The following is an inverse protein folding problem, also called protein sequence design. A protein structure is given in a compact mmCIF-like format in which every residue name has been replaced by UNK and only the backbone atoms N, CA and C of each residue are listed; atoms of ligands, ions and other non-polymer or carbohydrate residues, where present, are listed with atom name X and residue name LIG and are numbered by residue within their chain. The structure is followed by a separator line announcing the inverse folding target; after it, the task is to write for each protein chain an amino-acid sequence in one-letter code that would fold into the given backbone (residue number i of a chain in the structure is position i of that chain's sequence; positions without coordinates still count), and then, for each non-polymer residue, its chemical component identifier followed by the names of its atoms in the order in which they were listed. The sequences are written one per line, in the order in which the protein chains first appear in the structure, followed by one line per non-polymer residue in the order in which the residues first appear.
data_IF_031643422415
#
_entry.id   IF_031643422415
#
_cell.length_a   1.000
_cell.length_b   1.000
_cell.length_c   1.000
_cell.angle_alpha   90.00
_cell.angle_beta   90.00
_cell.angle_gamma   90.00
#
_symmetry.space_group_name_H-M   'P 1'
#
loop_
_entity.id
_entity.type
_entity.pdbx_description
1 polymer ?
#
# COMPACT_ATOMS: atom_id res chain seq x y z
N UNK A 1 12.48 -2.59 40.11
CA UNK A 1 12.58 -1.58 38.14
C UNK A 1 11.97 -1.97 37.40
N UNK A 2 10.94 -0.96 37.19
CA UNK A 2 9.89 -0.62 36.05
C UNK A 2 9.09 -1.79 35.35
N UNK A 3 7.59 -1.46 35.66
CA UNK A 3 6.97 -0.58 34.58
C UNK A 3 6.67 -1.58 33.54
N UNK A 4 5.56 -2.24 33.45
CA UNK A 4 3.92 -1.51 32.43
C UNK A 4 3.16 -2.14 32.86
N UNK A 5 2.34 -1.20 33.63
CA UNK A 5 0.83 -0.95 33.99
C UNK A 5 0.23 -0.09 33.17
N UNK A 6 -0.02 -0.26 31.78
CA UNK A 6 -1.05 1.43 30.82
C UNK A 6 -1.57 0.50 30.25
N UNK A 7 -2.17 -1.38 30.71
CA UNK A 7 -3.30 -1.94 29.71
C UNK A 7 -4.94 -1.83 29.95
N UNK A 8 -5.12 -1.43 31.15
CA UNK A 8 -6.82 -1.57 31.71
C UNK A 8 -6.99 0.14 32.10
N UNK A 9 -7.11 1.38 31.14
CA UNK A 9 -7.96 2.88 31.45
C UNK A 9 -8.52 3.16 30.18
N UNK A 10 -9.07 2.44 29.76
CA UNK A 10 -10.07 2.87 28.68
C UNK A 10 -11.38 2.39 28.73
N UNK A 11 -11.71 1.66 29.43
CA UNK A 11 -12.72 0.61 29.21
C UNK A 11 -14.07 1.99 30.74
N UNK A 12 -13.89 2.59 31.18
CA UNK A 12 -14.74 3.43 31.70
C UNK A 12 -14.93 4.64 31.09
N UNK A 13 -15.55 4.72 30.09
CA UNK A 13 -16.60 6.29 29.56
C UNK A 13 -17.95 6.08 28.83
N UNK A 14 -18.84 5.98 28.59
CA UNK A 14 -19.99 6.72 27.41
C UNK A 14 -21.17 5.27 27.55
N UNK A 15 -21.77 5.48 29.00
CA UNK A 15 -23.49 4.92 29.44
C UNK A 15 -24.19 6.61 28.99
N UNK A 16 -24.87 6.12 28.88
CA UNK A 16 -26.36 7.29 28.75
C UNK A 16 -26.08 8.86 27.84
N UNK A 17 -27.09 8.44 26.68
CA UNK A 17 -27.90 9.46 26.75
C UNK A 17 -28.54 9.56 25.35
N UNK A 18 -29.62 9.19 24.99
CA UNK A 18 -30.81 9.67 24.10
C UNK A 18 -31.28 9.09 22.63
N UNK A 19 -32.02 8.44 22.87
CA UNK A 19 -32.87 7.89 21.83
C UNK A 19 -34.40 9.05 21.23
N UNK A 20 -33.55 9.23 19.82
CA UNK A 20 -35.36 9.44 19.29
C UNK A 20 -34.75 10.20 17.87
N UNK A 21 -35.56 9.34 16.77
CA UNK A 21 -35.85 9.90 15.62
C UNK A 21 -34.86 10.07 14.15
N UNK A 22 -35.45 9.59 13.19
CA UNK A 22 -34.90 9.02 12.09
C UNK A 22 -35.40 10.55 11.61
N UNK A 23 -35.26 11.44 10.23
CA UNK A 23 -36.40 11.00 8.90
C UNK A 23 -34.86 11.06 8.08
N UNK A 24 -35.52 10.36 6.70
CA UNK A 24 -35.20 10.07 5.68
C UNK A 24 -34.00 11.32 4.91
N UNK A 25 -33.38 11.39 4.51
CA UNK A 25 -32.78 10.51 2.86
C UNK A 25 -32.97 12.19 2.30
N UNK A 26 -31.67 13.32 2.19
CA UNK A 26 -31.09 14.02 1.04
C UNK A 26 -29.62 13.66 0.86
N UNK A 27 -29.28 13.33 0.56
CA UNK A 27 -27.39 13.32 0.90
C UNK A 27 -27.20 13.97 -0.64
N UNK A 28 -26.70 15.11 -0.43
CA UNK A 28 -25.69 15.37 -1.87
C UNK A 28 -24.78 15.09 -2.16
N UNK A 29 -24.09 15.10 -3.49
CA UNK A 29 -22.88 14.49 -4.20
C UNK A 29 -21.78 14.74 -3.45
N UNK A 30 -21.13 14.57 -2.53
CA UNK A 30 -19.47 15.13 -2.51
C UNK A 30 -19.40 15.91 -1.43
N UNK A 31 -18.92 14.66 -0.55
CA UNK A 31 -17.63 15.73 0.66
C UNK A 31 -16.96 13.99 0.99
N UNK A 32 -15.61 14.42 0.85
CA UNK A 32 -14.79 13.17 1.38
C UNK A 32 -14.99 12.62 2.86
N UNK A 33 -15.78 11.49 2.78
CA UNK A 33 -15.94 10.70 3.87
C UNK A 33 -14.81 10.27 4.68
N UNK A 34 -13.90 10.83 5.47
CA UNK A 34 -12.88 10.52 6.74
C UNK A 34 -14.33 9.46 7.33
N UNK A 35 -14.40 8.75 6.79
CA UNK A 35 -14.98 7.46 7.80
C UNK A 35 -13.87 7.13 8.88
N UNK A 36 -14.41 6.93 10.28
CA UNK A 36 -13.47 6.63 11.57
C UNK A 36 -13.14 4.89 10.81
N UNK A 37 -12.19 5.29 10.46
CA UNK A 37 -10.96 3.84 10.33
C UNK A 37 -11.97 2.28 10.53
N UNK A 38 -12.64 2.34 9.87
CA UNK A 38 -14.15 1.11 10.00
C UNK A 38 -13.23 -0.44 9.97
N UNK A 39 -12.84 -0.54 11.34
CA UNK A 39 -12.03 -1.92 11.59
C UNK A 39 -12.40 -2.95 10.14
N UNK A 40 -10.89 -2.37 8.66
CA UNK A 40 -11.07 -3.31 7.47
C UNK A 40 -11.31 -4.85 8.08
N UNK A 41 -12.39 -5.64 8.29
CA UNK A 41 -12.95 -6.96 8.56
C UNK A 41 -11.91 -8.00 7.79
N UNK A 42 -11.61 -9.32 8.10
CA UNK A 42 -10.82 -9.77 6.83
C UNK A 42 -11.45 -9.96 5.41
N UNK A 43 -12.13 -9.97 5.59
CA UNK A 43 -13.75 -10.21 4.50
C UNK A 43 -13.83 -8.65 3.55
N UNK A 44 -13.80 -7.52 3.47
CA UNK A 44 -13.43 -6.53 3.44
C UNK A 44 -11.76 -6.47 2.96
N UNK A 45 -10.95 -6.77 3.54
CA UNK A 45 -9.92 -6.59 2.94
C UNK A 45 -9.37 -7.95 1.70
N UNK A 46 -9.80 -8.99 1.46
CA UNK A 46 -9.94 -9.78 0.66
C UNK A 46 -11.09 -8.90 -0.53
N UNK A 47 -12.17 -8.81 -0.59
CA UNK A 47 -12.74 -7.73 -1.16
C UNK A 47 -11.88 -6.74 -1.87
N UNK A 48 -11.13 -5.73 -1.05
CA UNK A 48 -10.69 -4.49 -1.61
C UNK A 48 -9.22 -5.34 -2.78
N UNK A 49 -8.69 -6.65 -2.34
CA UNK A 49 -7.94 -7.02 -3.14
C UNK A 49 -8.15 -7.76 -4.14
N UNK A 50 -9.06 -8.31 -4.18
CA UNK A 50 -10.24 -8.42 -5.59
C UNK A 50 -10.49 -8.14 -6.35
N UNK A 51 -10.89 -6.41 -6.16
CA UNK A 51 -10.81 -5.42 -6.88
C UNK A 51 -9.71 -4.83 -7.56
N UNK A 52 -8.85 -4.69 -6.40
CA UNK A 52 -7.15 -4.11 -7.12
C UNK A 52 -6.84 -4.68 -7.99
N UNK A 53 -6.48 -6.59 -7.90
CA UNK A 53 -6.49 -7.75 -8.89
C UNK A 53 -7.08 -7.18 -9.98
N UNK A 54 -8.61 -7.01 -9.96
CA UNK A 54 -9.05 -6.98 -11.53
C UNK A 54 -9.31 -5.31 -12.04
N UNK A 55 -7.93 -4.44 -11.44
CA UNK A 55 -7.90 -3.53 -12.18
C UNK A 55 -6.74 -3.60 -12.60
N UNK A 56 -5.40 -4.47 -11.87
CA UNK A 56 -4.84 -4.62 -12.63
C UNK A 56 -5.06 -5.32 -14.01
N UNK A 57 -5.63 -5.86 -13.65
CA UNK A 57 -6.05 -6.77 -15.29
C UNK A 57 -6.52 -6.39 -16.26
N UNK A 58 -7.29 -4.96 -16.12
CA UNK A 58 -7.23 -3.81 -16.91
C UNK A 58 -6.14 -2.73 -17.45
N UNK A 59 -5.55 -3.00 -16.86
CA UNK A 59 -4.23 -2.06 -17.04
C UNK A 59 -4.11 -0.66 -15.80
N UNK A 60 -5.45 -0.77 -15.28
CA UNK A 60 -5.46 0.47 -14.48
C UNK A 60 -4.50 0.22 -13.39
N UNK A 61 -3.12 0.51 -13.30
CA UNK A 61 -2.27 0.54 -11.90
C UNK A 61 -2.59 1.07 -10.88
N UNK A 62 -2.52 2.74 -11.28
CA UNK A 62 -2.51 3.99 -10.28
C UNK A 62 -3.66 3.34 -9.70
N UNK A 63 -5.06 3.46 -9.99
CA UNK A 63 -6.60 3.30 -9.44
C UNK A 63 -6.49 1.66 -8.38
N UNK A 64 -5.66 0.93 -8.87
CA UNK A 64 -5.49 -0.18 -8.17
C UNK A 64 -4.14 0.13 -6.93
N UNK A 65 -3.95 1.27 -7.24
CA UNK A 65 -3.19 1.21 -5.44
C UNK A 65 -3.81 1.46 -4.38
N UNK A 66 -4.84 2.46 -4.60
CA UNK A 66 -5.33 2.93 -3.56
C UNK A 66 -5.97 1.76 -2.45
N UNK A 67 -6.88 0.53 -3.58
CA UNK A 67 -7.68 -0.71 -2.69
C UNK A 67 -6.45 -1.75 -2.28
N UNK A 68 -5.23 -1.79 -3.37
CA UNK A 68 -4.05 -2.57 -2.36
C UNK A 68 -3.82 -2.23 -0.92
N UNK A 69 -3.38 -0.99 -0.73
CA UNK A 69 -2.97 -0.22 0.05
C UNK A 69 -3.95 -0.57 1.53
N UNK A 70 -5.63 -0.41 1.22
CA UNK A 70 -6.51 -1.03 2.05
C UNK A 70 -6.45 -2.34 2.31
N UNK A 71 -6.39 -3.04 1.48
CA UNK A 71 -6.58 -4.51 1.81
C UNK A 71 -5.11 -4.57 2.78
N UNK A 72 -3.86 -4.28 2.30
CA UNK A 72 -3.09 -4.40 3.21
C UNK A 72 -3.24 -4.14 4.90
N UNK A 73 -3.92 -2.91 5.13
CA UNK A 73 -3.90 -2.43 6.21
C UNK A 73 -4.71 -3.36 7.13
N UNK A 74 -6.00 -4.16 6.29
CA UNK A 74 -6.63 -4.93 7.16
C UNK A 74 -5.63 -6.56 7.01
N UNK A 75 -5.15 -6.46 6.19
CA UNK A 75 -4.42 -8.28 6.49
C UNK A 75 -3.25 -7.68 7.51
N UNK A 76 -2.34 -6.33 8.11
CA UNK A 76 -1.33 -6.57 8.74
C UNK A 76 -1.88 -6.48 9.92
N UNK A 77 -3.26 -5.69 10.22
CA UNK A 77 -4.48 -6.03 11.69
C UNK A 77 -4.57 -7.18 12.00
N UNK A 78 -5.33 -8.09 11.15
CA UNK A 78 -6.44 -9.14 11.89
C UNK A 78 -6.16 -10.46 10.71
N UNK A 79 -5.28 -9.70 9.57
CA UNK A 79 -5.37 -11.31 8.21
C UNK A 79 -4.04 -11.91 8.55
N UNK A 80 -3.91 -13.62 7.40
CA UNK A 80 -2.72 -13.90 7.27
C UNK A 80 -1.34 -12.97 6.65
N UNK A 81 -0.58 -12.90 7.26
CA UNK A 81 0.39 -12.40 7.05
C UNK A 81 1.20 -12.64 5.50
N UNK A 82 0.97 -14.00 5.00
CA UNK A 82 0.89 -14.16 3.35
C UNK A 82 0.14 -13.03 2.55
N UNK A 83 -1.14 -12.90 2.77
CA UNK A 83 -1.79 -11.96 2.34
C UNK A 83 -1.13 -10.68 1.93
N UNK A 84 -0.70 -9.70 3.24
CA UNK A 84 0.06 -9.07 3.55
C UNK A 84 0.96 -8.92 2.40
N UNK A 85 2.20 -9.83 2.94
CA UNK A 85 2.79 -10.09 1.64
C UNK A 85 2.23 -10.29 0.50
N UNK A 86 1.29 -10.67 -0.26
CA UNK A 86 1.29 -10.53 -1.77
C UNK A 86 0.39 -9.02 -1.84
N UNK A 87 -0.04 -8.08 -1.27
CA UNK A 87 -0.55 -6.88 -1.34
C UNK A 87 0.86 -5.81 -1.46
N UNK A 88 1.80 -6.46 -0.81
CA UNK A 88 2.67 -5.50 -0.92
C UNK A 88 3.70 -5.92 -2.46
N UNK A 89 3.84 -7.32 -2.90
CA UNK A 89 4.26 -7.72 -4.36
C UNK A 89 3.03 -6.82 -5.12
N UNK A 90 2.33 -6.50 -5.10
CA UNK A 90 1.15 -6.50 -5.79
C UNK A 90 1.60 -4.89 -5.81
N UNK A 91 1.45 -4.08 -5.08
CA UNK A 91 1.71 -2.60 -5.12
C UNK A 91 3.12 -2.38 -5.29
N UNK A 92 4.41 -2.88 -5.56
CA UNK A 92 5.84 -3.02 -6.43
C UNK A 92 5.45 -3.18 -7.50
N UNK A 93 4.29 -4.28 -7.75
CA UNK A 93 4.23 -4.53 -9.26
C UNK A 93 3.92 -3.31 -9.97
N UNK A 94 2.55 -2.90 -9.21
CA UNK A 94 1.75 -1.71 -9.79
C UNK A 94 3.04 -0.39 -10.37
N UNK A 95 3.60 -0.41 -9.21
CA UNK A 95 4.79 1.17 -10.01
C UNK A 95 5.42 0.22 -10.33
N UNK A 96 5.92 -0.72 -10.59
CA UNK A 96 6.86 -0.97 -12.21
C UNK A 96 6.02 -0.75 -13.46
N UNK A 97 4.90 -1.34 -13.21
CA UNK A 97 4.09 -1.05 -14.96
C UNK A 97 4.01 0.80 -14.92
N UNK A 98 4.10 1.67 -13.65
CA UNK A 98 3.69 2.72 -13.94
C UNK A 98 5.11 3.34 -13.97
N UNK A 99 6.51 2.81 -14.05
CA UNK A 99 7.60 3.69 -14.45
C UNK A 99 8.28 3.89 -13.10
N UNK A 100 7.75 3.55 -11.91
CA UNK A 100 7.90 4.27 -10.48
C UNK A 100 8.78 2.94 -10.34
N UNK A 101 10.15 3.10 -10.68
CA UNK A 101 11.15 2.00 -10.39
C UNK A 101 11.35 2.21 -9.05
N UNK A 102 11.83 3.55 -8.43
CA UNK A 102 11.90 3.30 -7.24
C UNK A 102 11.14 3.02 -6.12
N UNK A 103 9.83 3.57 -6.34
CA UNK A 103 8.59 3.14 -5.37
C UNK A 103 8.77 1.69 -5.52
N UNK A 104 9.06 1.40 -6.51
CA UNK A 104 8.41 -0.49 -6.79
C UNK A 104 9.74 -1.63 -5.84
N UNK A 105 10.96 -0.80 -6.26
CA UNK A 105 12.15 -1.19 -5.07
C UNK A 105 12.12 -1.43 -3.74
N UNK A 106 11.49 0.15 -2.96
CA UNK A 106 11.01 0.32 -1.54
C UNK A 106 10.00 -0.73 -1.41
N UNK A 107 8.97 -1.16 -2.30
CA UNK A 107 7.53 -1.86 -1.65
C UNK A 107 8.66 -3.27 -1.89
N UNK A 108 9.52 -3.47 -2.50
CA UNK A 108 9.90 -4.88 -3.00
C UNK A 108 11.24 -5.43 -2.00
N UNK A 109 11.74 -4.42 -1.38
CA UNK A 109 12.70 -4.42 -0.44
C UNK A 109 12.06 -4.57 0.91
N UNK A 110 10.96 -4.03 1.39
CA UNK A 110 9.98 -3.86 2.52
C UNK A 110 9.51 -5.33 2.60
N UNK A 111 8.70 -5.63 1.45
CA UNK A 111 8.43 -7.09 1.28
C UNK A 111 9.55 -8.29 1.83
N UNK A 112 10.69 -8.30 1.53
CA UNK A 112 11.68 -8.62 1.41
C UNK A 112 12.40 -8.88 3.37
N UNK A 113 12.33 -7.55 3.91
CA UNK A 113 12.67 -7.19 5.33
C UNK A 113 11.35 -8.15 5.94
N UNK A 114 10.17 -8.15 5.70
CA UNK A 114 8.96 -8.43 6.92
C UNK A 114 8.63 -10.12 6.33
N UNK A 115 8.45 -10.36 5.28
CA UNK A 115 8.44 -11.07 4.75
C UNK A 115 9.16 -12.19 3.86
N UNK A 116 10.03 -12.42 3.84
CA UNK A 116 11.11 -13.08 3.62
C UNK A 116 10.84 -14.64 3.43
N UNK A 117 10.16 -15.12 4.25
CA UNK A 117 9.27 -16.39 4.06
C UNK A 117 8.88 -16.67 3.29
N UNK A 118 7.77 -16.08 2.81
CA UNK A 118 6.38 -16.14 1.37
C UNK A 118 7.26 -16.81 0.20
N UNK A 119 6.40 -16.83 -0.96
CA UNK A 119 6.44 -17.11 -2.02
C UNK A 119 6.49 -15.81 -2.68
N UNK A 120 6.18 -14.62 -1.98
CA UNK A 120 6.06 -13.28 -2.99
C UNK A 120 7.45 -12.71 -2.52
N UNK A 121 8.38 -13.42 -1.76
CA UNK A 121 9.49 -12.21 -1.61
C UNK A 121 9.94 -12.97 -2.29
N UNK A 122 10.42 -14.64 -2.87
CA UNK A 122 11.32 -15.30 -3.80
C UNK A 122 11.04 -14.24 -5.41
N UNK A 123 9.67 -14.14 -5.73
CA UNK A 123 8.99 -13.39 -6.80
C UNK A 123 9.67 -11.94 -7.13
N UNK A 124 9.97 -11.24 -5.91
CA UNK A 124 10.05 -9.66 -5.52
C UNK A 124 11.63 -9.84 -5.59
N UNK A 125 12.37 -10.69 -5.38
CA UNK A 125 14.16 -10.48 -5.57
C UNK A 125 14.10 -10.99 -6.89
N UNK A 126 13.54 -11.71 -7.17
CA UNK A 126 13.75 -12.34 -8.93
C UNK A 126 13.46 -10.79 -9.68
N UNK A 127 12.58 -10.01 -9.45
CA UNK A 127 12.17 -8.69 -9.86
C UNK A 127 13.11 -7.70 -9.92
N UNK A 128 13.68 -7.55 -8.67
CA UNK A 128 14.76 -6.92 -8.38
C UNK A 128 15.72 -7.01 -9.15
N UNK A 129 16.49 -8.25 -9.11
CA UNK A 129 17.36 -8.38 -9.78
C UNK A 129 17.31 -8.29 -11.59
N UNK A 130 16.02 -8.56 -12.07
CA UNK A 130 15.71 -8.14 -13.58
C UNK A 130 15.69 -6.46 -13.30
N UNK A 131 15.15 -5.97 -12.40
CA UNK A 131 15.61 -4.24 -12.61
C UNK A 131 16.72 -3.77 -12.06
N UNK A 132 18.09 -4.68 -11.86
CA UNK A 132 18.96 -4.55 -11.64
C UNK A 132 19.92 -4.91 -13.13
N UNK A 133 19.52 -5.39 -13.51
CA UNK A 133 20.21 -6.04 -14.63
C UNK A 133 19.88 -5.30 -16.00
N UNK A 134 18.65 -4.68 -15.85
CA UNK A 134 18.44 -3.75 -16.55
C UNK A 134 18.76 -2.06 -16.72
N UNK A 135 19.60 -1.48 -16.28
CA UNK A 135 20.19 0.03 -15.73
C UNK A 135 19.30 0.56 -16.73
N UNK A 136 18.47 1.83 -16.27
CA UNK A 136 18.50 2.61 -17.32
C UNK A 136 20.02 3.52 -17.79
N UNK A 137 20.08 3.46 -18.95
CA UNK A 137 21.48 3.98 -18.75
C UNK A 137 21.84 5.41 -17.69
N UNK A 138 22.57 5.59 -17.38
CA UNK A 138 22.47 7.06 -16.52
C UNK A 138 22.58 7.97 -18.00
N UNK A 139 21.26 8.79 -17.85
CA UNK A 139 20.75 9.90 -18.70
C UNK A 139 22.06 10.34 -19.26
N UNK A 140 22.54 10.49 -20.70
CA UNK A 140 24.10 10.83 -21.25
C UNK A 140 24.43 12.53 -20.57
N UNK A 141 25.36 12.69 -19.35
CA UNK A 141 25.50 13.79 -18.68
C UNK A 141 25.12 14.95 -19.72
N UNK A 142 24.62 16.30 -19.69
CA UNK A 142 24.37 16.95 -20.66
C UNK A 142 26.30 17.34 -21.14
N UNK A 143 25.79 17.05 -22.75
CA UNK A 143 27.08 16.84 -22.93
C UNK A 143 27.03 18.97 -23.08
N UNK A 144 28.05 19.31 -21.99
CA UNK A 144 27.92 20.88 -21.53
C UNK A 144 28.88 20.96 -23.41
N UNK A 145 28.17 21.77 -24.00
CA UNK A 145 28.82 22.51 -24.93
C UNK A 145 29.78 23.56 -24.71
N UNK A 146 31.34 23.21 -24.97
CA UNK A 146 31.94 24.29 -25.13
C UNK A 146 32.95 24.46 -24.03
N UNK A 147 33.70 23.57 -23.95
CA UNK A 147 35.30 24.10 -23.36
C UNK A 147 36.60 24.55 -24.51
N UNK A 148 35.97 24.94 -25.77
CA UNK A 148 36.85 25.46 -26.85
C UNK A 148 38.24 26.03 -26.16
N UNK A 149 39.41 25.43 -26.61
CA UNK A 149 40.78 25.61 -26.21
C UNK A 149 40.82 27.18 -26.72
N UNK A 150 40.60 28.18 -25.97
CA UNK A 150 41.19 29.40 -26.78
C UNK A 150 42.44 29.39 -26.42
N UNK A 151 42.93 31.20 -27.65
CA UNK A 151 44.13 30.56 -28.17
C UNK A 151 45.49 30.46 -27.47
#
# INVERSE_FOLDING_TARGET
MWADRTKTLWIVAALLAGCQAAPQLIVPPGDGTTEPARAIGPGQAEADFDEAVAMTARGEYDAALSPFRRALAGYDAFGPAQRAAECLFWLGFCHEKLQRRTEAEAHYRQLLTHYAAYRAARLAEARLLRMQAHPVAPEPLPLTPDTAPGP
#
